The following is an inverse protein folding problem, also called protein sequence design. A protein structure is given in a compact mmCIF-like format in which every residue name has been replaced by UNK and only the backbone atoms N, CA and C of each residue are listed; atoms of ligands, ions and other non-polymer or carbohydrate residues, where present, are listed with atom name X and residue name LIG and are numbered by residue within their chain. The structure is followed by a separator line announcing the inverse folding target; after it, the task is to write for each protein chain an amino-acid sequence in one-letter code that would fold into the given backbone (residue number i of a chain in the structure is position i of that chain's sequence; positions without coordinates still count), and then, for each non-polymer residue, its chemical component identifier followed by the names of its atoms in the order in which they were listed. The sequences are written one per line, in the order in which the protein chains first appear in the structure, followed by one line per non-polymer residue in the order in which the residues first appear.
data_IF_816475904253
#
_entry.id   IF_816475904253
#
_cell.length_a   1.000
_cell.length_b   1.000
_cell.length_c   1.000
_cell.angle_alpha   90.00
_cell.angle_beta   90.00
_cell.angle_gamma   90.00
#
_symmetry.space_group_name_H-M   'P 1'
#
loop_
_entity.id
_entity.type
_entity.pdbx_description
1 polymer ?
#
# COMPACT_ATOMS: atom_id res chain seq x y z
N UNK A 1 -6.84 14.50 -10.83
CA UNK A 1 -6.02 15.04 -9.94
C UNK A 1 -7.21 14.64 -8.46
N UNK A 2 -6.45 15.42 -7.63
CA UNK A 2 -6.93 15.49 -6.06
C UNK A 2 -8.39 16.29 -6.18
N UNK A 3 -8.39 17.13 -7.18
CA UNK A 3 -9.60 17.73 -6.71
C UNK A 3 -10.76 17.06 -7.85
N UNK A 4 -10.46 16.06 -8.77
CA UNK A 4 -10.98 15.01 -9.06
C UNK A 4 -11.43 15.98 -10.65
N UNK A 5 -10.76 16.66 -11.32
CA UNK A 5 -10.22 17.35 -12.40
C UNK A 5 -9.50 16.31 -13.46
N UNK A 6 -10.33 15.81 -14.26
CA UNK A 6 -9.40 15.16 -15.17
C UNK A 6 -7.77 15.81 -15.98
N UNK A 7 -6.99 14.50 -15.58
CA UNK A 7 -5.76 15.09 -15.96
C UNK A 7 -5.52 15.03 -17.47
N UNK A 8 -4.55 16.35 -17.44
CA UNK A 8 -4.39 16.81 -19.02
C UNK A 8 -2.83 17.45 -19.19
N UNK A 9 -2.14 16.85 -20.00
CA UNK A 9 -0.68 17.51 -20.18
C UNK A 9 -1.13 19.28 -20.20
N UNK A 10 -2.18 19.85 -21.20
CA UNK A 10 -2.25 21.15 -21.35
C UNK A 10 -2.65 22.18 -20.03
N UNK A 11 -3.26 20.94 -19.23
CA UNK A 11 -3.64 21.72 -17.87
C UNK A 11 -2.25 21.64 -16.66
N UNK A 12 -1.43 21.13 -16.84
CA UNK A 12 -0.28 20.46 -15.97
C UNK A 12 -0.37 20.01 -14.80
N UNK A 13 -1.51 19.11 -14.62
CA UNK A 13 -2.03 18.49 -13.33
C UNK A 13 -1.69 16.95 -13.49
N UNK A 14 -1.01 16.84 -14.86
CA UNK A 14 -0.18 15.05 -14.89
C UNK A 14 0.56 14.89 -13.76
N UNK A 15 0.50 13.91 -13.09
CA UNK A 15 1.58 12.92 -12.06
C UNK A 15 2.26 12.33 -13.00
N UNK A 16 3.39 12.25 -13.68
CA UNK A 16 4.42 11.37 -13.68
C UNK A 16 4.86 10.24 -12.36
N UNK A 17 4.14 9.23 -13.01
CA UNK A 17 4.36 8.12 -12.40
C UNK A 17 5.77 7.56 -11.92
N UNK A 18 6.76 8.30 -12.76
CA UNK A 18 7.94 7.80 -12.33
C UNK A 18 8.76 8.70 -11.71
N UNK A 19 8.18 10.12 -11.43
CA UNK A 19 8.01 11.05 -10.14
C UNK A 19 7.86 10.36 -8.58
N UNK A 20 6.58 10.21 -8.78
CA UNK A 20 6.42 9.43 -7.86
C UNK A 20 7.09 8.27 -6.74
N UNK A 21 7.30 7.18 -8.46
CA UNK A 21 8.26 5.99 -7.90
C UNK A 21 9.56 6.52 -7.18
N UNK A 22 10.03 7.29 -7.88
CA UNK A 22 12.07 7.95 -7.78
C UNK A 22 11.69 8.71 -7.08
N UNK A 23 10.72 9.88 -6.68
CA UNK A 23 10.87 11.18 -6.02
C UNK A 23 11.40 12.14 -7.25
N UNK A 24 10.96 13.17 -6.63
CA UNK A 24 11.30 14.33 -8.13
C UNK A 24 11.34 16.03 -7.26
N UNK A 25 12.51 16.50 -7.55
CA UNK A 25 12.34 18.06 -6.93
C UNK A 25 11.51 18.73 -7.73
N UNK A 26 10.89 20.15 -7.07
CA UNK A 26 10.45 21.29 -7.75
C UNK A 26 10.85 21.49 -9.11
N UNK A 27 12.28 21.28 -9.08
CA UNK A 27 12.68 22.02 -10.80
C UNK A 27 12.50 20.94 -11.47
N UNK A 28 12.35 19.68 -11.28
CA UNK A 28 11.99 18.56 -11.96
C UNK A 28 10.60 18.22 -12.35
N UNK A 29 9.82 18.92 -11.29
CA UNK A 29 8.42 18.70 -11.50
C UNK A 29 7.47 19.88 -12.73
N UNK A 30 8.18 21.03 -12.35
CA UNK A 30 8.29 22.44 -13.31
C UNK A 30 8.79 22.45 -14.59
N UNK A 31 9.73 21.35 -14.85
CA UNK A 31 10.74 21.03 -16.33
C UNK A 31 9.77 20.36 -16.95
N UNK A 32 8.81 19.08 -15.97
CA UNK A 32 8.17 18.08 -16.96
C UNK A 32 6.86 18.72 -17.40
N UNK A 33 6.41 19.51 -16.47
CA UNK A 33 5.22 20.69 -16.71
C UNK A 33 5.24 21.78 -18.08
N UNK A 34 6.58 22.18 -18.11
CA UNK A 34 6.82 23.25 -18.91
C UNK A 34 7.02 22.37 -20.33
N UNK A 35 7.78 21.52 -20.67
CA UNK A 35 7.54 20.00 -21.55
C UNK A 35 6.73 20.30 -22.04
N UNK A 36 5.60 19.39 -20.90
CA UNK A 36 4.41 19.38 -21.46
C UNK A 36 3.73 20.55 -22.06
N UNK A 37 3.86 21.52 -22.01
CA UNK A 37 2.89 22.83 -22.25
C UNK A 37 2.39 23.62 -21.16
N UNK A 38 2.47 23.38 -20.39
CA UNK A 38 1.51 23.72 -19.18
C UNK A 38 1.60 25.49 -19.16
N UNK A 39 0.52 25.82 -19.11
CA UNK A 39 0.43 27.76 -18.71
C UNK A 39 0.96 27.86 -17.53
N UNK A 40 1.71 29.04 -17.13
CA UNK A 40 2.30 29.62 -16.19
C UNK A 40 1.22 29.79 -14.99
N UNK A 41 -0.30 29.54 -15.22
CA UNK A 41 -1.18 29.33 -14.00
C UNK A 41 -1.08 27.81 -13.26
N UNK A 42 -0.60 27.25 -14.14
CA UNK A 42 -0.42 25.52 -13.43
C UNK A 42 1.28 25.46 -12.77
N UNK A 43 1.62 26.20 -13.68
CA UNK A 43 3.58 26.48 -12.40
C UNK A 43 3.13 26.85 -11.20
N UNK A 44 2.42 28.17 -11.58
CA UNK A 44 2.16 28.41 -10.04
C UNK A 44 1.87 27.52 -8.93
N UNK A 45 0.77 26.93 -9.57
CA UNK A 45 -0.32 26.07 -8.70
C UNK A 45 0.56 24.82 -8.04
N UNK A 46 2.04 24.26 -9.09
CA UNK A 46 2.87 23.33 -8.95
C UNK A 46 3.97 23.40 -8.18
N UNK A 47 3.74 24.65 -7.87
CA UNK A 47 5.10 25.43 -6.72
C UNK A 47 4.11 25.65 -5.53
N UNK A 48 2.71 26.26 -5.12
CA UNK A 48 2.27 26.12 -4.50
C UNK A 48 1.55 24.74 -3.64
N UNK A 49 1.34 24.04 -4.09
CA UNK A 49 0.91 22.44 -4.16
C UNK A 49 2.18 21.53 -3.53
N UNK A 50 3.38 21.82 -4.50
CA UNK A 50 4.49 20.89 -3.86
C UNK A 50 6.03 21.83 -3.94
N UNK A 51 5.95 22.50 -2.82
CA UNK A 51 7.19 23.50 -2.73
C UNK A 51 8.73 22.74 -2.03
N UNK A 52 8.62 21.26 -2.05
CA UNK A 52 9.67 20.74 -1.45
C UNK A 52 10.04 19.21 -2.88
N UNK A 53 8.53 19.32 -3.84
CA UNK A 53 8.47 18.31 -4.69
C UNK A 53 8.00 17.31 -4.05
N UNK A 54 8.41 15.81 -4.98
CA UNK A 54 7.70 14.16 -4.04
C UNK A 54 9.31 13.98 -3.84
N UNK A 55 8.65 13.35 -2.39
CA UNK A 55 9.71 11.87 -1.81
C UNK A 55 9.51 11.01 -2.63
N UNK A 56 10.40 10.73 -2.54
CA UNK A 56 10.60 8.86 -3.16
C UNK A 56 9.01 7.84 -2.79
N UNK A 57 8.19 7.31 -3.25
CA UNK A 57 7.64 6.48 -2.60
C UNK A 57 7.48 5.08 -3.00
N UNK A 58 8.19 4.85 -3.77
CA UNK A 58 8.49 3.08 -4.16
C UNK A 58 7.35 2.76 -5.17
N UNK A 59 7.26 1.94 -5.93
CA UNK A 59 6.46 1.33 -7.16
C UNK A 59 5.20 0.76 -6.42
N UNK A 60 5.29 -0.02 -5.73
CA UNK A 60 4.54 -0.82 -4.49
C UNK A 60 3.20 0.01 -4.31
N UNK A 61 3.67 1.11 -3.71
CA UNK A 61 3.11 2.27 -3.11
C UNK A 61 2.00 3.27 -3.88
N UNK A 62 2.48 3.24 -5.13
CA UNK A 62 2.26 3.25 -6.03
C UNK A 62 0.85 2.82 -6.36
N UNK A 63 1.49 1.21 -7.19
CA UNK A 63 0.67 0.51 -7.22
C UNK A 63 -0.75 -0.05 -6.48
N UNK A 64 -0.93 -0.28 -5.15
CA UNK A 64 -1.43 -0.31 -4.35
C UNK A 64 -2.11 0.67 -4.14
N UNK A 65 -1.90 2.15 -4.47
CA UNK A 65 -2.69 3.20 -4.36
C UNK A 65 -3.76 3.07 -5.25
N UNK A 66 -3.05 2.86 -6.49
CA UNK A 66 -3.79 2.53 -8.17
C UNK A 66 -5.09 1.22 -7.59
N UNK A 67 -4.93 0.48 -7.14
CA UNK A 67 -5.87 -0.77 -6.89
C UNK A 67 -6.51 -0.64 -6.19
N UNK A 68 -6.54 0.35 -4.85
CA UNK A 68 -7.51 0.17 -3.65
C UNK A 68 -8.23 1.75 -4.43
N UNK A 69 -7.85 2.15 -5.40
CA UNK A 69 -8.68 3.61 -5.87
C UNK A 69 -9.59 2.73 -6.95
N UNK A 70 -9.25 1.81 -7.48
CA UNK A 70 -9.86 1.10 -8.44
C UNK A 70 -11.66 1.06 -8.26
N UNK A 71 -12.38 1.97 -8.19
CA UNK A 71 -13.42 1.37 -8.33
C UNK A 71 -14.28 1.59 -9.17
N UNK A 72 -15.76 0.23 -9.86
CA UNK A 72 -15.97 0.03 -10.55
C UNK A 72 -16.63 1.55 -11.41
N UNK A 73 -16.39 2.05 -12.06
CA UNK A 73 -17.27 3.04 -12.74
C UNK A 73 -17.15 4.70 -12.06
N UNK A 74 -16.17 4.69 -11.35
CA UNK A 74 -15.43 6.17 -10.73
C UNK A 74 -14.08 6.53 -11.32
N UNK A 75 -13.96 7.52 -11.28
CA UNK A 75 -12.75 8.10 -11.45
C UNK A 75 -11.91 8.12 -10.39
N UNK A 76 -10.68 8.00 -10.66
CA UNK A 76 -9.33 7.64 -9.60
C UNK A 76 -9.16 9.22 -9.09
N UNK A 77 -9.44 9.28 -8.18
CA UNK A 77 -8.74 10.83 -7.34
C UNK A 77 -7.29 10.30 -6.95
N UNK A 78 -5.88 10.57 -7.17
CA UNK A 78 -5.33 10.73 -7.18
C UNK A 78 -4.28 11.61 -6.25
N UNK A 79 -3.99 10.76 -4.93
CA UNK A 79 -3.44 12.27 -3.94
C UNK A 79 -2.29 11.95 -3.80
N UNK A 80 -1.29 13.01 -3.34
CA UNK A 80 0.15 12.21 -2.58
C UNK A 80 0.23 11.64 -1.26
N UNK A 81 -0.84 12.48 -0.83
CA UNK A 81 -1.23 12.05 0.46
C UNK A 81 -1.60 10.41 0.69
N UNK A 82 -2.85 9.93 -0.09
CA UNK A 82 -3.19 7.94 -0.12
C UNK A 82 -1.85 7.74 -0.65
N UNK A 83 -0.99 7.93 -1.37
CA UNK A 83 0.14 6.89 -1.61
C UNK A 83 0.86 7.09 -0.53
N UNK A 84 1.52 8.41 0.11
CA UNK A 84 2.48 7.69 1.18
C UNK A 84 1.85 6.95 2.69
N UNK A 85 0.09 6.94 2.47
CA UNK A 85 -0.25 6.29 3.60
C UNK A 85 -0.15 4.58 3.19
N UNK A 86 -0.14 4.29 1.88
CA UNK A 86 0.06 3.30 0.96
C UNK A 86 1.82 2.90 1.27
N UNK A 87 2.44 3.72 1.37
CA UNK A 87 3.90 3.17 1.65
C UNK A 87 3.71 2.77 2.95
N UNK A 88 3.15 3.51 4.16
CA UNK A 88 3.71 3.06 5.44
C UNK A 88 3.42 1.58 5.62
N UNK A 89 1.86 1.69 4.73
CA UNK A 89 1.30 -0.04 5.02
C UNK A 89 2.24 -1.03 4.27
N UNK A 90 3.08 -0.57 3.04
CA UNK A 90 4.28 -1.55 2.62
C UNK A 90 5.78 -1.95 3.13
N UNK A 91 6.01 -0.52 4.28
CA UNK A 91 6.45 -0.76 5.45
C UNK A 91 5.95 -1.48 6.44
N UNK A 92 5.08 -1.63 7.05
CA UNK A 92 4.57 -2.34 8.21
C UNK A 92 4.68 -3.69 7.70
N UNK A 93 4.33 -4.11 6.20
CA UNK A 93 4.74 -5.71 5.95
C UNK A 93 5.57 -6.09 5.73
N UNK A 94 6.50 -4.95 5.70
CA UNK A 94 8.26 -5.68 5.57
C UNK A 94 8.51 -5.65 6.81
N UNK A 95 8.41 -4.45 7.68
CA UNK A 95 8.64 -4.82 9.14
C UNK A 95 8.09 -5.59 9.56
N UNK A 96 6.93 -6.55 9.83
CA UNK A 96 6.34 -7.52 10.13
C UNK A 96 7.00 -8.51 9.56
N UNK A 97 7.41 -9.08 8.20
CA UNK A 97 8.49 -10.22 7.87
C UNK A 97 9.59 -10.05 8.68
N UNK A 98 10.14 -8.57 8.78
CA UNK A 98 11.61 -8.35 9.17
C UNK A 98 11.88 -9.21 10.79
N UNK A 99 10.62 -8.91 11.30
CA UNK A 99 10.28 -9.49 12.85
C UNK A 99 9.82 -10.96 13.16
N UNK A 100 9.38 -11.54 11.71
CA UNK A 100 9.13 -12.84 11.88
C UNK A 100 10.64 -13.81 11.35
N UNK A 101 10.82 -13.38 10.65
CA UNK A 101 11.81 -13.97 10.08
C UNK A 101 13.49 -14.89 10.60
N UNK A 102 13.75 -13.82 12.27
CA UNK A 102 14.66 -14.44 12.85
C UNK A 102 14.12 -15.86 13.03
N UNK A 103 12.69 -16.09 13.34
CA UNK A 103 12.00 -17.44 14.26
C UNK A 103 11.42 -18.11 12.81
N UNK A 104 11.91 -18.12 11.65
CA UNK A 104 11.51 -19.22 10.92
C UNK A 104 12.71 -20.22 10.52
N UNK A 105 12.30 -21.31 10.66
CA UNK A 105 13.48 -22.15 10.58
C UNK A 105 13.51 -22.25 9.06
N UNK A 106 14.74 -22.82 8.98
CA UNK A 106 15.82 -22.71 7.45
C UNK A 106 14.98 -24.20 6.66
N UNK A 107 14.71 -25.00 7.49
CA UNK A 107 14.27 -26.66 6.59
C UNK A 107 12.59 -26.35 6.82
N UNK A 108 11.97 -25.99 5.90
CA UNK A 108 10.45 -25.55 5.62
C UNK A 108 10.10 -27.19 5.80
N UNK A 109 9.75 -27.31 7.29
CA UNK A 109 9.28 -28.86 7.53
C UNK A 109 7.70 -28.38 7.24
N UNK A 110 7.14 -29.28 6.21
CA UNK A 110 5.48 -29.06 5.62
C UNK A 110 4.79 -29.83 7.35
N UNK A 111 4.64 -29.07 8.46
CA UNK A 111 4.19 -29.78 9.54
C UNK A 111 2.19 -29.36 9.04
N UNK A 112 1.69 -30.62 8.88
CA UNK A 112 0.29 -30.33 9.15
C UNK A 112 -0.30 -29.60 10.51
N UNK A 113 -1.19 -28.77 10.15
CA UNK A 113 -2.02 -27.70 11.13
C UNK A 113 -2.39 -28.34 12.44
N UNK A 114 -3.12 -29.21 11.97
CA UNK A 114 -3.69 -30.14 12.75
C UNK A 114 -2.84 -30.99 13.71
N UNK A 115 -1.68 -31.02 13.66
CA UNK A 115 -0.54 -31.86 14.78
C UNK A 115 0.37 -30.80 15.24
N UNK A 116 0.00 -29.44 15.77
CA UNK A 116 0.75 -28.73 16.25
C UNK A 116 -0.37 -28.12 17.43
N UNK A 117 0.37 -27.80 18.81
CA UNK A 117 -0.59 -26.99 19.65
C UNK A 117 -0.94 -25.70 19.27
N UNK A 118 -1.81 -25.80 18.62
CA UNK A 118 -2.56 -23.73 18.75
C UNK A 118 -3.08 -23.25 20.39
N UNK A 119 -2.80 -22.13 19.67
CA UNK A 119 -3.79 -21.23 20.98
C UNK A 119 -4.76 -20.72 20.25
N UNK A 120 -5.93 -20.01 21.00
CA UNK A 120 -7.04 -19.45 20.75
C UNK A 120 -6.65 -18.18 19.21
N UNK A 121 -5.49 -17.64 20.19
CA UNK A 121 -4.56 -16.41 18.74
C UNK A 121 -4.37 -17.49 17.41
N UNK A 122 -4.08 -18.02 17.67
CA UNK A 122 -3.09 -19.28 16.30
C UNK A 122 -4.72 -19.57 15.84
N UNK A 123 -5.78 -19.87 16.11
CA UNK A 123 -7.16 -20.76 15.44
C UNK A 123 -7.76 -19.21 15.01
N UNK A 124 -8.17 -17.95 15.50
CA UNK A 124 -8.60 -17.15 15.10
C UNK A 124 -7.54 -16.61 14.20
N UNK A 125 -6.48 -16.46 13.98
CA UNK A 125 -5.51 -15.41 13.02
C UNK A 125 -5.84 -16.59 11.93
N UNK A 126 -5.65 -18.00 11.87
CA UNK A 126 -5.60 -18.76 10.84
C UNK A 126 -7.33 -18.62 10.20
N UNK A 127 -8.34 -18.56 10.87
CA UNK A 127 -9.75 -18.45 10.81
C UNK A 127 -9.72 -17.27 9.63
N UNK A 128 -9.25 -16.10 10.15
CA UNK A 128 -9.56 -14.96 9.53
C UNK A 128 -8.68 -15.13 8.38
N UNK A 129 -7.40 -15.42 8.24
CA UNK A 129 -6.30 -15.42 6.51
C UNK A 129 -7.28 -16.28 5.79
N UNK A 130 -8.11 -17.70 6.29
CA UNK A 130 -8.76 -18.30 5.33
C UNK A 130 -10.04 -17.62 4.80
N UNK A 131 -10.75 -16.57 5.45
CA UNK A 131 -11.73 -15.91 5.22
C UNK A 131 -11.64 -15.04 4.27
N UNK A 132 -10.61 -14.23 4.72
CA UNK A 132 -9.97 -13.01 3.89
C UNK A 132 -9.10 -13.62 2.57
N UNK A 133 -8.76 -14.58 2.39
CA UNK A 133 -8.46 -15.28 0.86
C UNK A 133 -9.59 -15.45 0.15
N UNK A 134 -10.58 -16.54 1.08
CA UNK A 134 -11.41 -16.49 -0.32
C UNK A 134 -11.92 -14.99 -0.71
N UNK A 135 -12.34 -14.34 0.70
CA UNK A 135 -13.23 -12.62 -0.09
C UNK A 135 -12.02 -11.89 -1.35
N UNK A 136 -10.47 -12.31 -0.55
CA UNK A 136 -9.15 -11.97 -1.96
C UNK A 136 -10.10 -12.26 -3.03
N UNK A 137 -9.63 -13.84 -3.08
CA UNK A 137 -10.16 -14.42 -4.67
C UNK A 137 -11.11 -14.10 -5.16
N UNK A 138 -12.34 -13.68 -4.21
CA UNK A 138 -14.30 -13.55 -5.02
C UNK A 138 -13.86 -12.14 -5.52
N UNK A 139 -13.30 -11.33 -5.10
CA UNK A 139 -13.05 -9.92 -5.25
C UNK A 139 -12.11 -9.96 -7.08
N UNK A 140 -10.97 -10.65 -6.77
CA UNK A 140 -10.27 -10.63 -8.44
C UNK A 140 -11.20 -11.54 -9.39
N UNK A 141 -11.67 -12.45 -8.98
CA UNK A 141 -12.88 -13.04 -10.21
C UNK A 141 -13.30 -12.20 -10.31
N UNK A 142 -14.35 -11.32 -9.69
CA UNK A 142 -14.91 -9.67 -10.05
C UNK A 142 -14.45 -8.74 -10.34
N UNK A 143 -13.17 -8.89 -10.64
CA UNK A 143 -12.42 -7.45 -11.03
C UNK A 143 -12.30 -6.06 -9.94
N UNK A 144 -12.83 -6.78 -8.57
CA UNK A 144 -13.10 -5.67 -7.69
C UNK A 144 -11.59 -5.39 -6.89
N UNK A 145 -10.90 -4.56 -7.02
CA UNK A 145 -9.38 -4.39 -7.07
C UNK A 145 -9.83 -3.66 -5.72
N UNK A 146 -10.42 -2.18 -5.86
CA UNK A 146 -10.37 -1.71 -4.33
C UNK A 146 -11.32 -2.90 -3.24
N UNK A 147 -11.38 -3.66 -3.26
CA UNK A 147 -12.29 -4.63 -2.27
C UNK A 147 -10.60 -5.63 -2.14
N UNK A 148 -10.26 -6.33 -2.60
CA UNK A 148 -9.41 -6.88 -2.46
C UNK A 148 -8.19 -6.75 -2.02
N UNK A 149 -8.23 -4.95 -1.83
CA UNK A 149 -7.41 -4.56 -1.47
C UNK A 149 -7.30 -3.77 -0.16
N UNK A 150 -8.58 -3.70 0.15
CA UNK A 150 -9.14 -3.34 1.54
C UNK A 150 -9.16 -4.19 2.45
N UNK A 151 -9.62 -5.74 1.93
CA UNK A 151 -9.35 -7.07 2.67
C UNK A 151 -8.36 -6.74 3.30
N UNK A 152 -7.01 -7.03 2.24
CA UNK A 152 -5.44 -7.17 2.81
C UNK A 152 -5.54 -6.03 4.08
N UNK A 153 -5.65 -4.90 3.52
CA UNK A 153 -4.64 -3.86 4.07
C UNK A 153 -5.29 -3.99 6.03
N UNK A 154 -6.84 -4.51 5.85
CA UNK A 154 -7.33 -4.77 7.43
C UNK A 154 -6.93 -5.33 8.00
N UNK A 155 -7.13 -6.82 7.14
CA UNK A 155 -6.24 -8.07 7.82
C UNK A 155 -4.84 -7.68 8.11
N UNK A 156 -3.78 -7.60 7.16
CA UNK A 156 -2.39 -7.15 7.91
C UNK A 156 -1.71 -6.49 8.37
N UNK A 157 -2.79 -5.10 8.55
CA UNK A 157 -2.48 -3.94 9.28
C UNK A 157 -2.97 -4.49 10.66
N UNK A 158 -4.57 -4.43 10.68
CA UNK A 158 -5.47 -4.42 12.20
C UNK A 158 -5.41 -5.75 12.03
N UNK A 159 -5.53 -6.72 12.01
CA UNK A 159 -5.28 -8.28 13.06
C UNK A 159 -4.21 -8.57 12.57
N UNK A 160 -3.49 -9.03 12.05
CA UNK A 160 -1.94 -9.64 11.85
C UNK A 160 -1.26 -8.54 12.74
N UNK A 161 -1.02 -7.61 12.45
CA UNK A 161 0.19 -6.84 12.76
C UNK A 161 -0.49 -6.21 14.44
N UNK A 162 -1.21 -5.65 14.59
CA UNK A 162 -1.71 -5.10 15.89
C UNK A 162 -2.04 -5.76 17.02
N UNK A 163 -3.12 -6.85 15.86
CA UNK A 163 -3.09 -7.70 17.24
C UNK A 163 -1.93 -9.01 17.88
N UNK A 164 -2.25 -9.95 16.34
CA UNK A 164 -1.49 -11.39 16.30
C UNK A 164 -0.17 -11.18 16.56
N UNK A 165 0.57 -10.52 15.85
CA UNK A 165 1.77 -10.14 16.17
C UNK A 165 2.42 -9.44 17.80
N UNK A 166 1.70 -9.25 17.90
CA UNK A 166 1.91 -8.40 19.73
C UNK A 166 1.45 -9.57 20.43
N UNK A 167 0.15 -10.65 20.36
CA UNK A 167 -0.06 -11.51 21.56
C UNK A 167 1.25 -12.42 21.45
N UNK A 168 2.07 -12.84 20.17
CA UNK A 168 2.84 -14.00 19.70
C UNK A 168 4.19 -13.30 20.97
N UNK A 169 4.31 -11.99 20.46
CA UNK A 169 5.45 -11.58 21.27
C UNK A 169 6.52 -11.94 22.32
N UNK A 170 5.45 -12.10 23.54
CA UNK A 170 6.13 -13.19 24.59
C UNK A 170 6.33 -14.37 24.22
N UNK A 171 5.70 -15.24 23.48
CA UNK A 171 5.70 -17.12 23.06
C UNK A 171 7.09 -16.88 22.47
N UNK A 172 7.63 -16.02 20.99
CA UNK A 172 8.45 -15.84 20.28
C UNK A 172 9.64 -15.87 21.73
N UNK A 173 9.82 -14.30 22.14
CA UNK A 173 10.93 -13.97 23.35
C UNK A 173 11.45 -15.27 23.96
N UNK A 174 11.27 -16.20 24.10
CA UNK A 174 11.89 -17.26 25.06
C UNK A 174 10.98 -17.36 26.42
N UNK A 175 11.35 -18.15 26.65
CA UNK A 175 10.93 -18.39 28.28
C UNK A 175 12.25 -17.61 29.04
N UNK A 176 12.03 -16.43 29.81
CA UNK A 176 13.27 -15.90 30.56
C UNK A 176 13.83 -17.36 31.28
#
# INVERSE_FOLDING_TARGET
DEQGEKTSKTRGNVIDPLHVVNGATLDDLLAGAKAGGAPPAALDSITRQYPDGFPRFGADALRFTLAALAGQGSDVKLSVKRIEGYRHFCNKIWNAYRFAAPHLIDEARVVRLAALPLTVADEWILSRLNAVTRGVTEAFQSYRFNDAASLLYQFLWHEYCDWYLEIVKNRLAGPD
#
